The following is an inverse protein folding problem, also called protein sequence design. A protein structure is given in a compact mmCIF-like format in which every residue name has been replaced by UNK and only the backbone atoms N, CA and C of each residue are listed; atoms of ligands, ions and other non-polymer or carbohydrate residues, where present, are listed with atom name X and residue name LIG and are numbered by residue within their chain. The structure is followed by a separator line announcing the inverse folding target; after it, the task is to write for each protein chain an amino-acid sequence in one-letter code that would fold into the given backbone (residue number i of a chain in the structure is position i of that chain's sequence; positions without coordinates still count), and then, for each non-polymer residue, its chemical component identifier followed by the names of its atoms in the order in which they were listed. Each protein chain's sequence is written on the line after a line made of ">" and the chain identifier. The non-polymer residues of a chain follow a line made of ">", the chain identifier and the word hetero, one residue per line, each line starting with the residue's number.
data_IF_872142105159
#
_entry.id   IF_872142105159
#
_cell.length_a   1.000
_cell.length_b   1.000
_cell.length_c   1.000
_cell.angle_alpha   90.00
_cell.angle_beta   90.00
_cell.angle_gamma   90.00
#
_symmetry.space_group_name_H-M   'P 1'
#
loop_
_entity.id
_entity.type
_entity.pdbx_description
1 polymer ?
#
# COMPACT_ATOMS: atom_id res chain seq x y z
N UNK A 1 16.78 -16.31 11.59
CA UNK A 1 15.70 -15.16 11.46
C UNK A 1 14.58 -15.82 10.78
N UNK A 2 13.04 -16.34 11.66
CA UNK A 2 12.05 -16.47 10.83
C UNK A 2 11.94 -16.14 9.30
N UNK A 3 11.60 -16.56 8.96
CA UNK A 3 11.53 -16.74 7.54
C UNK A 3 9.76 -15.53 7.36
N UNK A 4 8.87 -16.21 8.29
CA UNK A 4 7.46 -15.26 8.73
C UNK A 4 7.93 -14.15 9.09
N UNK A 5 8.90 -13.86 9.73
CA UNK A 5 9.12 -12.78 10.51
C UNK A 5 9.89 -11.56 9.66
N UNK A 6 10.11 -12.25 8.49
CA UNK A 6 11.12 -11.12 7.67
C UNK A 6 9.86 -10.81 6.30
N UNK A 7 9.18 -11.89 6.50
CA UNK A 7 7.97 -11.06 5.50
C UNK A 7 6.94 -10.46 6.11
N UNK A 8 6.53 -10.43 7.35
CA UNK A 8 5.59 -9.59 8.12
C UNK A 8 6.32 -7.95 8.31
N UNK A 9 8.12 -8.12 8.08
CA UNK A 9 9.03 -6.89 8.53
C UNK A 9 8.94 -6.38 6.73
N UNK A 10 9.26 -7.14 5.95
CA UNK A 10 8.50 -6.70 4.64
C UNK A 10 7.54 -5.91 4.55
N UNK A 11 6.09 -6.71 4.65
CA UNK A 11 4.98 -6.15 4.32
C UNK A 11 4.69 -4.94 4.94
N UNK A 12 5.10 -4.61 6.19
CA UNK A 12 5.35 -3.25 6.91
C UNK A 12 5.75 -2.25 6.57
N UNK A 13 6.86 -2.75 6.22
CA UNK A 13 7.71 -1.42 5.07
C UNK A 13 7.25 -1.44 3.81
N UNK A 14 6.64 -1.91 3.02
CA UNK A 14 5.84 -1.17 2.10
C UNK A 14 4.98 -0.60 2.12
N UNK A 15 3.59 -0.92 3.19
CA UNK A 15 2.59 -0.41 3.74
C UNK A 15 2.77 0.96 4.37
N UNK A 16 4.28 1.35 4.88
CA UNK A 16 4.68 2.63 5.39
C UNK A 16 5.33 3.00 3.94
N UNK A 17 5.81 3.11 3.03
CA UNK A 17 6.04 3.83 1.51
C UNK A 17 5.03 3.95 0.72
N UNK A 18 4.33 3.07 0.88
CA UNK A 18 2.94 3.22 -0.15
C UNK A 18 2.31 4.37 0.85
N UNK A 19 1.86 4.29 2.00
CA UNK A 19 1.21 5.91 2.73
C UNK A 19 1.71 7.11 2.65
N UNK A 20 3.17 7.10 3.13
CA UNK A 20 4.02 8.16 2.82
C UNK A 20 3.89 8.49 1.25
N UNK A 21 4.01 7.96 0.83
CA UNK A 21 3.80 8.27 -1.14
C UNK A 21 2.82 8.33 -1.48
N UNK A 22 1.24 7.96 -0.84
CA UNK A 22 0.25 8.48 -1.52
C UNK A 22 -0.47 9.87 -0.77
N UNK A 23 0.64 10.33 0.58
CA UNK A 23 0.41 11.43 1.15
C UNK A 23 1.26 12.75 0.23
N UNK A 24 2.38 12.06 0.01
CA UNK A 24 3.16 13.23 -0.65
C UNK A 24 2.92 13.21 -2.00
N UNK A 25 1.93 12.82 -2.98
CA UNK A 25 1.72 13.03 -4.51
C UNK A 25 0.18 13.41 -4.46
N UNK A 26 -0.74 13.13 -3.52
CA UNK A 26 -1.63 13.39 -3.19
C UNK A 26 -2.30 14.82 -2.90
N UNK A 27 -0.86 15.21 -2.04
CA UNK A 27 -1.33 16.90 -1.31
C UNK A 27 -2.07 16.04 0.44
N UNK A 28 -2.33 14.79 0.68
CA UNK A 28 -2.88 14.86 2.12
C UNK A 28 -2.64 14.55 3.30
N UNK A 29 -3.06 14.35 4.78
CA UNK A 29 -2.86 13.83 5.49
C UNK A 29 -2.20 12.80 5.80
N UNK A 30 -0.99 12.57 6.21
CA UNK A 30 -0.43 10.59 6.98
C UNK A 30 -1.99 9.97 7.16
N UNK A 31 -2.93 10.93 7.87
CA UNK A 31 -4.28 9.82 8.46
C UNK A 31 -5.15 9.74 7.05
N UNK A 32 -5.16 10.44 6.04
CA UNK A 32 -6.18 10.69 4.94
C UNK A 32 -5.45 9.59 3.86
N UNK A 33 -4.11 9.43 3.78
CA UNK A 33 -3.39 8.41 2.98
C UNK A 33 -3.72 7.09 3.66
N UNK A 34 -3.55 6.57 5.13
CA UNK A 34 -3.90 5.70 6.01
C UNK A 34 -5.01 4.98 5.97
N UNK A 35 -6.14 5.96 5.76
CA UNK A 35 -7.76 5.52 5.43
C UNK A 35 -7.52 5.07 4.08
N UNK A 36 -7.28 5.93 3.53
CA UNK A 36 -7.07 5.27 1.49
C UNK A 36 -6.70 3.59 1.44
N UNK A 37 -5.44 3.77 1.94
CA UNK A 37 -4.63 2.64 1.87
C UNK A 37 -5.53 1.32 2.71
N UNK A 38 -6.13 1.35 3.90
CA UNK A 38 -6.60 0.40 4.68
C UNK A 38 -8.13 -0.10 4.25
N UNK A 39 -8.53 0.89 3.44
CA UNK A 39 -9.75 0.67 3.01
C UNK A 39 -9.90 0.06 1.30
N UNK A 40 -8.38 -0.18 0.95
CA UNK A 40 -8.63 -0.25 -0.66
C UNK A 40 -8.39 -1.95 -0.68
N UNK A 41 -8.74 -2.36 -2.01
CA UNK A 41 -8.46 -3.61 -2.21
C UNK A 41 -7.46 -4.03 -2.47
N UNK A 42 -6.50 -3.22 -3.01
CA UNK A 42 -4.73 -3.20 -2.87
C UNK A 42 -4.51 -3.75 -2.14
N UNK A 43 -4.88 -3.03 -0.53
CA UNK A 43 -3.94 -3.66 0.91
C UNK A 43 -4.33 -4.80 1.10
N UNK A 44 -5.62 -5.61 1.19
CA UNK A 44 -6.14 -6.86 0.63
C UNK A 44 -5.22 -7.58 0.17
N UNK A 45 -4.89 -7.75 -1.43
CA UNK A 45 -4.14 -7.87 -2.28
C UNK A 45 -2.55 -8.24 -1.29
N UNK A 46 -1.80 -7.16 -1.40
CA UNK A 46 -0.58 -7.16 -0.41
C UNK A 46 -0.53 -8.23 0.50
N UNK A 47 -1.27 -7.76 1.22
CA UNK A 47 -1.70 -8.62 2.12
C UNK A 47 -1.48 -10.35 2.53
N UNK A 48 -2.70 -10.76 1.23
CA UNK A 48 -2.74 -12.22 0.62
C UNK A 48 -1.83 -12.59 -0.29
N UNK A 49 -0.65 -11.79 -0.41
CA UNK A 49 0.00 -12.15 -1.12
C UNK A 49 -0.25 -12.13 -2.87
N UNK A 50 -1.26 -11.87 -2.94
CA UNK A 50 -2.04 -12.47 -3.86
C UNK A 50 -1.32 -11.96 -5.47
N UNK A 51 -0.95 -12.95 -6.54
CA UNK A 51 -0.05 -13.51 -7.55
C UNK A 51 1.14 -12.70 -7.39
N UNK A 52 2.06 -12.33 -6.22
CA UNK A 52 3.12 -11.99 -6.30
C UNK A 52 3.27 -10.11 -6.06
N UNK A 53 2.27 -9.60 -5.88
CA UNK A 53 2.01 -8.01 -6.22
C UNK A 53 2.60 -7.69 -4.71
N UNK A 54 2.98 -8.00 -3.70
CA UNK A 54 3.42 -7.75 -2.59
C UNK A 54 5.19 -7.32 -3.28
N UNK A 55 5.59 -8.41 -4.08
CA UNK A 55 6.85 -7.76 -3.97
C UNK A 55 7.49 -6.80 -5.67
N UNK A 56 5.77 -5.79 -5.84
CA UNK A 56 5.95 -5.01 -6.60
C UNK A 56 6.67 -3.76 -5.68
N UNK A 57 7.37 -2.59 -6.88
CA UNK A 57 7.64 -1.06 -5.81
C UNK A 57 6.48 -0.63 -5.51
N UNK A 58 6.31 -0.34 -4.02
CA UNK A 58 5.59 0.45 -3.42
C UNK A 58 5.28 1.79 -4.73
N UNK A 59 5.92 2.47 -5.50
CA UNK A 59 5.94 3.98 -6.51
C UNK A 59 4.41 3.51 -7.40
N UNK A 60 4.58 2.13 -8.08
CA UNK A 60 3.65 0.89 -8.84
C UNK A 60 2.33 0.70 -8.01
N UNK A 61 2.69 0.24 -6.70
CA UNK A 61 1.47 -0.13 -6.26
C UNK A 61 0.65 1.52 -6.04
N UNK A 62 1.03 2.15 -5.48
CA UNK A 62 0.45 3.52 -5.09
C UNK A 62 -0.20 3.78 -6.71
N UNK A 63 0.29 3.85 -7.63
CA UNK A 63 -0.15 4.33 -8.96
C UNK A 63 -1.13 3.08 -9.60
N UNK A 64 -1.39 1.85 -9.39
CA UNK A 64 -2.27 1.33 -9.36
C UNK A 64 -3.35 1.20 -8.04
N UNK A 65 -3.04 1.82 -7.35
CA UNK A 65 -4.41 2.24 -6.63
C UNK A 65 -5.39 3.54 -6.88
N UNK A 66 -4.63 4.26 -7.19
CA UNK A 66 -4.63 5.87 -7.73
C UNK A 66 -5.37 5.56 -8.97
N UNK A 67 -5.15 4.67 -9.82
CA UNK A 67 -5.81 4.19 -10.92
C UNK A 67 -7.17 3.12 -11.11
N UNK A 68 -7.36 2.35 -10.16
CA UNK A 68 -7.87 1.71 -10.37
C UNK A 68 -8.84 1.62 -8.98
N UNK A 69 -8.84 2.14 -8.29
CA UNK A 69 -10.03 2.32 -6.63
C UNK A 69 -9.76 4.36 -6.20
N UNK A 70 -10.26 5.09 -7.35
CA UNK A 70 -10.20 6.58 -7.54
C UNK A 70 -11.57 7.27 -6.48
N UNK A 71 -12.28 6.41 -5.95
CA UNK A 71 -13.32 6.64 -5.35
C UNK A 71 -12.98 7.05 -3.93
N UNK A 72 -11.66 6.66 -3.46
CA UNK A 72 -11.40 6.74 -2.40
C UNK A 72 -10.72 7.78 -2.10
N UNK A 73 -10.45 8.61 -2.97
CA UNK A 73 -9.57 9.65 -3.10
C UNK A 73 -10.53 10.85 -2.66
N UNK A 74 -11.75 10.99 -2.96
CA UNK A 74 -13.11 11.85 -3.05
C UNK A 74 -13.21 12.43 -1.65
#
# INVERSE_FOLDING_TARGET
>A
MDEIILERVYQENLEERIIIYLAEINHLTYEKAMDIYYNSKLADKIQRGQEGIQYLDYKVLSEILIDTEKELFK
#
